data_IF_294749408212
#
_entry.id   IF_294749408212
#
_cell.length_a   1.000
_cell.length_b   1.000
_cell.length_c   1.000
_cell.angle_alpha   90.00
_cell.angle_beta   90.00
_cell.angle_gamma   90.00
#
_symmetry.space_group_name_H-M   'P 1'
#
loop_
_entity.id
_entity.type
_entity.pdbx_description
1 polymer ?
#
# COMPACT_ATOMS: atom_id res chain seq x y z
N UNK A 1 18.64 28.63 -3.45
CA UNK A 1 17.74 27.79 -4.31
C UNK A 1 18.88 26.32 -4.59
N UNK A 2 19.07 25.46 -4.91
CA UNK A 2 19.82 24.78 -5.54
C UNK A 2 19.16 24.05 -6.73
N UNK A 3 19.73 24.12 -7.45
CA UNK A 3 19.56 23.82 -9.00
C UNK A 3 20.68 23.04 -9.94
N UNK A 4 20.15 21.90 -10.52
CA UNK A 4 20.70 20.87 -11.41
C UNK A 4 20.38 22.03 -12.74
N UNK A 5 22.10 21.61 -13.07
CA UNK A 5 22.61 22.22 -14.46
C UNK A 5 23.79 21.60 -15.19
N UNK A 6 23.70 21.94 -16.17
CA UNK A 6 24.57 21.05 -17.09
C UNK A 6 25.94 21.66 -16.54
N UNK A 7 27.11 21.62 -17.40
CA UNK A 7 28.34 22.11 -17.13
C UNK A 7 28.41 23.34 -17.47
N UNK A 8 27.90 23.60 -18.27
CA UNK A 8 27.54 25.06 -19.27
C UNK A 8 26.88 26.26 -18.65
N UNK A 9 26.37 25.74 -17.15
CA UNK A 9 25.15 26.27 -16.49
C UNK A 9 23.75 26.49 -17.12
N UNK A 10 23.64 25.65 -18.44
CA UNK A 10 22.27 25.61 -18.55
C UNK A 10 21.32 24.59 -18.10
N UNK A 11 20.19 25.05 -17.47
CA UNK A 11 19.09 24.40 -16.14
C UNK A 11 18.73 22.62 -16.81
N UNK A 12 19.01 22.35 -16.06
CA UNK A 12 18.41 20.79 -16.99
C UNK A 12 16.79 21.02 -16.96
N UNK A 13 16.06 20.71 -17.72
CA UNK A 13 14.89 20.75 -18.35
C UNK A 13 14.05 19.73 -17.24
N UNK A 14 12.62 20.30 -17.25
CA UNK A 14 11.71 19.15 -16.22
C UNK A 14 11.69 17.90 -16.83
N UNK A 15 11.58 17.52 -18.59
CA UNK A 15 11.50 16.92 -19.26
C UNK A 15 12.49 15.46 -19.49
N UNK A 16 13.52 15.97 -19.09
CA UNK A 16 14.77 15.30 -19.40
C UNK A 16 14.61 14.54 -17.87
N UNK A 17 14.74 14.87 -16.72
CA UNK A 17 14.20 14.42 -15.43
C UNK A 17 13.76 13.16 -15.87
N UNK A 18 12.37 13.05 -16.14
CA UNK A 18 11.22 12.32 -16.38
C UNK A 18 12.02 11.53 -17.47
N UNK A 19 12.66 11.79 -18.28
CA UNK A 19 13.52 10.95 -19.26
C UNK A 19 14.13 10.08 -18.96
N UNK A 20 14.87 10.63 -18.48
CA UNK A 20 15.90 9.99 -17.45
C UNK A 20 15.71 8.99 -16.32
N UNK A 21 15.03 9.55 -15.38
CA UNK A 21 14.14 8.60 -14.63
C UNK A 21 13.42 7.02 -15.63
N UNK A 22 12.35 7.49 -16.39
CA UNK A 22 11.84 6.22 -16.90
C UNK A 22 12.81 5.50 -17.54
N UNK A 23 14.26 6.06 -18.46
CA UNK A 23 15.39 4.93 -19.05
C UNK A 23 15.84 4.48 -18.06
N UNK A 24 16.10 4.97 -17.09
CA UNK A 24 17.11 4.24 -15.73
C UNK A 24 16.14 2.76 -14.86
N UNK A 25 14.84 3.74 -14.58
CA UNK A 25 13.87 2.03 -14.11
C UNK A 25 13.63 1.15 -15.31
N UNK A 26 13.53 1.08 -17.07
CA UNK A 26 13.45 0.35 -17.61
C UNK A 26 14.35 -0.38 -17.75
N UNK A 27 15.73 0.21 -17.69
CA UNK A 27 16.85 -0.61 -18.16
C UNK A 27 17.40 -1.49 -16.83
N UNK A 28 16.85 -1.18 -15.50
CA UNK A 28 16.62 -1.86 -14.13
C UNK A 28 15.38 -2.95 -14.45
N UNK A 29 14.76 -3.10 -15.65
CA UNK A 29 13.32 -4.05 -15.19
C UNK A 29 12.15 -3.61 -14.40
N UNK A 30 12.38 -2.22 -13.86
CA UNK A 30 11.23 -2.01 -13.04
C UNK A 30 10.20 -1.35 -14.14
N UNK A 31 8.83 -1.34 -13.60
CA UNK A 31 7.64 -1.20 -14.32
C UNK A 31 7.30 0.59 -14.07
N UNK A 32 7.83 0.94 -12.73
CA UNK A 32 7.59 2.18 -12.19
C UNK A 32 8.66 3.12 -12.94
N UNK A 33 8.09 4.07 -13.94
CA UNK A 33 8.76 5.17 -14.29
C UNK A 33 8.38 6.20 -14.12
N UNK A 34 7.63 6.69 -13.62
CA UNK A 34 7.29 7.96 -13.55
C UNK A 34 7.78 8.26 -11.88
N UNK A 35 7.81 9.82 -11.90
CA UNK A 35 9.03 10.55 -10.89
C UNK A 35 7.69 10.27 -9.23
N UNK A 36 6.29 10.81 -9.56
CA UNK A 36 5.30 10.27 -8.62
C UNK A 36 5.22 9.10 -8.27
N UNK A 37 5.21 8.35 -8.43
CA UNK A 37 4.74 6.80 -8.64
C UNK A 37 6.19 6.07 -8.05
N UNK A 38 7.69 6.69 -8.36
CA UNK A 38 8.39 6.66 -7.61
C UNK A 38 8.84 7.04 -5.91
N UNK A 39 8.32 8.21 -5.93
CA UNK A 39 8.14 9.32 -4.75
C UNK A 39 7.48 8.17 -3.62
N UNK A 40 5.82 7.91 -4.70
CA UNK A 40 5.08 6.81 -3.47
C UNK A 40 5.71 5.56 -2.91
N UNK A 41 6.60 5.09 -3.90
CA UNK A 41 6.99 3.36 -3.67
C UNK A 41 8.36 3.74 -2.98
N UNK A 42 9.00 4.60 -2.68
CA UNK A 42 9.74 4.85 -1.96
C UNK A 42 9.65 5.19 -0.19
N UNK A 43 8.23 5.83 -0.38
CA UNK A 43 7.56 6.31 0.93
C UNK A 43 7.27 4.71 1.43
N UNK A 44 6.27 4.29 0.65
CA UNK A 44 5.37 2.69 1.52
C UNK A 44 6.05 1.56 1.62
N UNK A 45 7.30 1.16 0.61
CA UNK A 45 7.93 0.05 0.43
C UNK A 45 9.23 0.28 1.04
N UNK A 46 10.17 1.30 1.14
CA UNK A 46 11.53 1.36 1.79
C UNK A 46 11.24 2.30 3.27
N UNK A 47 10.35 3.31 3.31
CA UNK A 47 11.05 4.43 4.51
C UNK A 47 9.98 4.07 6.19
N UNK A 48 8.38 3.16 4.74
CA UNK A 48 7.66 2.75 6.39
C UNK A 48 8.01 1.10 6.96
N UNK A 49 8.70 0.80 6.42
CA UNK A 49 9.80 -0.89 6.59
C UNK A 49 10.47 -0.42 7.73
N UNK A 50 11.19 0.90 7.43
CA UNK A 50 12.35 1.16 8.32
C UNK A 50 11.96 1.94 9.52
N UNK A 51 10.55 2.07 9.59
CA UNK A 51 9.85 2.37 10.80
C UNK A 51 10.35 3.79 11.13
N UNK A 52 10.26 4.67 10.15
CA UNK A 52 10.25 6.20 9.77
C UNK A 52 9.13 6.81 10.01
N UNK A 53 9.51 7.93 11.20
CA UNK A 53 8.16 8.59 11.73
C UNK A 53 7.31 9.06 10.21
N UNK A 54 5.70 9.15 10.58
CA UNK A 54 5.34 10.27 9.53
C UNK A 54 5.59 11.34 9.58
N UNK A 55 6.12 12.58 10.40
CA UNK A 55 6.93 13.51 10.05
C UNK A 55 7.93 13.43 9.76
N UNK A 56 9.01 12.55 9.73
CA UNK A 56 10.23 12.41 8.96
C UNK A 56 10.45 12.10 7.94
N UNK A 57 9.33 11.34 7.24
CA UNK A 57 9.15 10.63 6.05
C UNK A 57 8.53 12.12 5.20
N UNK A 58 7.20 12.69 5.71
CA UNK A 58 6.78 13.77 5.33
C UNK A 58 8.03 15.07 4.87
N UNK A 59 9.02 15.26 5.90
CA UNK A 59 10.14 16.91 5.36
C UNK A 59 10.60 15.93 4.49
N UNK A 60 11.13 14.54 4.72
CA UNK A 60 12.09 14.27 3.24
C UNK A 60 11.47 14.35 1.76
N UNK A 61 10.02 14.25 1.72
CA UNK A 61 9.65 14.26 0.63
C UNK A 61 9.21 15.39 -0.07
N UNK A 62 8.95 16.63 1.08
CA UNK A 62 8.51 17.92 0.62
C UNK A 62 7.11 18.04 0.69
N UNK A 63 6.05 17.45 1.30
CA UNK A 63 4.71 17.62 1.67
C UNK A 63 4.54 17.69 3.27
N UNK A 64 3.10 17.90 3.72
CA UNK A 64 2.38 17.79 4.68
C UNK A 64 2.16 16.83 5.37
N UNK A 65 2.23 16.31 6.79
CA UNK A 65 2.02 15.11 7.26
C UNK A 65 0.88 14.48 6.95
N UNK A 66 -0.25 15.53 6.90
CA UNK A 66 -1.65 15.02 6.23
C UNK A 66 -1.43 14.28 4.97
N UNK A 67 -0.78 15.06 3.76
CA UNK A 67 -0.42 14.68 2.47
C UNK A 67 -0.42 13.48 2.55
N UNK A 68 0.96 13.01 3.34
CA UNK A 68 1.64 11.58 3.35
C UNK A 68 1.20 10.48 4.30
N UNK A 69 0.13 10.54 4.86
CA UNK A 69 -0.49 9.58 5.36
C UNK A 69 -2.06 9.63 4.70
N UNK A 70 -2.43 10.49 3.88
CA UNK A 70 -3.82 9.99 3.31
C UNK A 70 -3.35 9.49 1.57
N UNK A 71 -1.76 9.93 1.34
CA UNK A 71 -1.48 9.60 -0.48
C UNK A 71 -0.71 8.56 -0.52
N UNK A 72 0.50 8.88 0.47
CA UNK A 72 1.51 7.57 0.37
C UNK A 72 1.61 6.35 1.21
N UNK A 73 0.65 6.51 2.11
CA UNK A 73 0.70 5.18 3.54
C UNK A 73 0.41 4.32 3.30
N UNK A 74 -0.34 3.66 2.13
CA UNK A 74 -1.10 2.52 1.95
C UNK A 74 -0.69 2.12 0.78
N UNK A 75 0.26 2.11 -0.43
CA UNK A 75 0.93 2.08 -1.55
C UNK A 75 1.52 0.53 -0.87
N UNK A 76 1.95 0.11 -0.03
CA UNK A 76 2.85 -0.90 0.52
C UNK A 76 2.47 -2.32 -0.40
N UNK A 77 2.95 -2.96 -0.84
CA UNK A 77 3.05 -4.09 -1.34
C UNK A 77 2.57 -4.78 -0.45
N UNK A 78 1.41 -5.85 -0.91
CA UNK A 78 1.31 -7.28 -0.42
C UNK A 78 0.67 -6.65 1.16
N UNK A 79 0.67 -5.53 1.00
CA UNK A 79 -0.49 -5.01 2.75
C UNK A 79 -1.44 -5.66 2.82
N UNK A 80 -2.81 -6.04 2.05
CA UNK A 80 -3.61 -6.66 2.48
C UNK A 80 -2.49 -8.11 2.78
N UNK A 81 -2.00 -9.28 2.11
CA UNK A 81 -1.40 -9.73 2.84
C UNK A 81 -0.84 -9.87 4.09
N UNK A 82 -0.10 -9.03 4.37
CA UNK A 82 0.41 -8.64 5.69
C UNK A 82 -0.52 -8.14 6.99
N UNK A 83 -1.56 -7.78 6.62
CA UNK A 83 -2.59 -7.56 7.22
C UNK A 83 -3.36 -8.68 7.71
N UNK A 84 -3.87 -9.43 6.77
CA UNK A 84 -3.95 -10.71 6.99
C UNK A 84 -3.37 -11.77 7.88
N UNK A 85 -2.28 -11.75 7.67
CA UNK A 85 -1.25 -12.54 8.03
C UNK A 85 -0.69 -12.11 10.02
N UNK A 86 -1.49 -11.14 10.29
CA UNK A 86 -1.50 -10.22 11.66
C UNK A 86 -2.54 -11.42 11.74
N UNK A 87 -3.47 -10.60 11.19
CA UNK A 87 -5.26 -11.32 12.16
C UNK A 87 -5.33 -12.80 12.03
N UNK A 88 -4.76 -13.22 11.16
CA UNK A 88 -4.83 -15.17 11.19
C UNK A 88 -3.79 -15.07 12.96
N UNK A 89 -2.86 -15.09 12.87
CA UNK A 89 -1.69 -14.94 13.90
C UNK A 89 -2.11 -14.76 15.45
N UNK A 90 -3.08 -13.25 14.96
CA UNK A 90 -4.03 -12.95 16.25
C UNK A 90 -4.80 -14.22 17.02
N UNK A 91 -5.48 -14.87 15.58
CA UNK A 91 -6.76 -16.05 15.89
C UNK A 91 -6.04 -17.31 16.75
N UNK A 92 -4.52 -17.41 16.59
CA UNK A 92 -3.58 -18.38 16.80
C UNK A 92 -3.67 -18.32 17.99
N UNK A 93 -3.26 -17.17 18.93
CA UNK A 93 -2.52 -16.44 19.78
C UNK A 93 -4.04 -16.44 21.04
N UNK A 94 -5.30 -16.71 20.05
CA UNK A 94 -6.39 -16.38 20.76
C UNK A 94 -7.61 -17.51 20.92
N UNK A 95 -7.39 -18.35 20.79
CA UNK A 95 -7.90 -19.87 20.73
C UNK A 95 -7.65 -21.15 21.54
N UNK A 96 -7.56 -21.30 23.34
CA UNK A 96 -7.56 -21.80 23.32
C UNK A 96 -9.36 -21.52 24.92
N UNK A 97 -10.20 -21.31 23.73
CA UNK A 97 -11.87 -20.74 23.42
C UNK A 97 -12.24 -21.72 24.34
N UNK A 98 -12.76 -21.89 25.52
CA UNK A 98 -13.85 -23.27 25.36
C UNK A 98 -14.74 -22.88 24.53
N UNK A 99 -15.36 -24.14 24.44
CA UNK A 99 -16.05 -24.61 23.46
C UNK A 99 -17.79 -24.38 23.62
N UNK A 100 -17.99 -23.02 24.32
CA UNK A 100 -19.19 -23.01 24.83
C UNK A 100 -20.02 -21.58 23.71
N UNK A 101 -19.19 -20.81 22.78
CA UNK A 101 -20.07 -20.26 22.04
C UNK A 101 -19.80 -19.94 20.84
N UNK A 102 -20.22 -21.02 20.07
CA UNK A 102 -20.66 -21.76 19.03
C UNK A 102 -22.13 -20.57 18.62
N UNK A 103 -21.74 -20.08 17.68
CA UNK A 103 -23.23 -19.52 17.12
C UNK A 103 -23.33 -20.27 15.69
N UNK A 104 -24.52 -20.77 16.23
CA UNK A 104 -25.50 -21.99 14.94
C UNK A 104 -26.10 -21.03 14.59
N UNK A 105 -25.90 -20.67 12.72
CA UNK A 105 -26.89 -19.95 11.91
C UNK A 105 -27.54 -21.13 11.47
N UNK A 106 -29.20 -20.77 11.63
CA UNK A 106 -29.82 -21.75 11.08
C UNK A 106 -29.42 -21.73 9.80
N UNK A 107 -29.20 -23.21 8.61
CA UNK A 107 -29.17 -23.33 7.50
C UNK A 107 -30.47 -23.29 6.54
N UNK A 108 -30.50 -22.15 5.91
CA UNK A 108 -31.49 -21.96 4.70
C UNK A 108 -32.73 -23.04 4.52
N UNK A 109 -34.05 -23.25 4.72
CA UNK A 109 -34.41 -24.10 4.19
C UNK A 109 -34.36 -23.84 2.59
N UNK A 110 -33.90 -25.06 1.93
CA UNK A 110 -33.88 -25.26 0.83
C UNK A 110 -35.23 -24.90 -0.23
N UNK A 111 -35.64 -23.92 -0.91
CA UNK A 111 -36.35 -23.17 -1.75
C UNK A 111 -37.94 -24.64 -1.57
N UNK A 112 -37.35 -25.81 -2.37
CA UNK A 112 -37.95 -27.08 -2.48
C UNK A 112 -39.01 -26.85 -0.75
N UNK A 113 -38.85 -27.13 0.12
CA UNK A 113 -39.93 -27.15 1.19
C UNK A 113 -41.06 -26.02 1.00
N UNK A 114 -41.09 -25.33 0.11
CA UNK A 114 -42.21 -24.19 0.19
C UNK A 114 -43.58 -24.69 -0.69
N UNK A 115 -42.95 -25.36 -1.85
CA UNK A 115 -43.96 -25.52 -3.05
C UNK A 115 -45.05 -27.08 -2.04
N UNK A 116 -44.66 -27.89 -1.57
CA UNK A 116 -45.65 -28.39 -1.32
C UNK A 116 -46.55 -28.19 -0.18
N UNK A 117 -46.86 -27.35 0.66
CA UNK A 117 -48.21 -26.72 1.23
C UNK A 117 -49.38 -25.96 0.44
N UNK A 118 -48.56 -25.88 -0.95
CA UNK A 118 -49.98 -25.16 -1.93
C UNK A 118 -50.64 -25.88 -2.70
N UNK A 119 -51.21 -27.54 -2.37
CA UNK A 119 -52.33 -28.09 -3.38
C UNK A 119 -53.21 -28.48 -2.69
#
# INVERSE_FOLDING_TARGET
EFVFCHEDGEWIKTDAYETFLRRLCTSKGFKVTNNHALRMSLNSNVLIPMGISPADRAAMLGHSIETNLKYYSFAQKDYIGNVRAILDAADDEGTQGNPGNLVHFPQKESPEALISQGF
#
